data_IF_562121098121
#
_entry.id   IF_562121098121
#
_cell.length_a   1.000
_cell.length_b   1.000
_cell.length_c   1.000
_cell.angle_alpha   90.00
_cell.angle_beta   90.00
_cell.angle_gamma   90.00
#
_symmetry.space_group_name_H-M   'P 1'
#
loop_
_entity.id
_entity.type
_entity.pdbx_description
1 polymer ?
#
# COMPACT_ATOMS: atom_id res chain seq x y z
N UNK A 1 -14.03 -16.21 20.77
CA UNK A 1 -12.39 -15.58 20.63
C UNK A 1 -12.67 -14.32 19.85
N UNK A 2 -12.23 -12.81 20.09
CA UNK A 2 -12.01 -12.12 18.80
C UNK A 2 -10.73 -12.35 17.76
N UNK A 3 -11.29 -12.65 16.76
CA UNK A 3 -10.14 -12.88 15.85
C UNK A 3 -9.02 -12.22 15.61
N UNK A 4 -7.96 -12.79 15.61
CA UNK A 4 -6.68 -11.86 15.48
C UNK A 4 -6.47 -11.16 13.76
N UNK A 5 -6.73 -11.77 13.17
CA UNK A 5 -7.05 -11.39 11.89
C UNK A 5 -8.34 -11.14 11.35
N UNK A 6 -8.70 -10.28 10.55
CA UNK A 6 -9.89 -10.36 9.85
C UNK A 6 -10.43 -9.04 8.77
N UNK A 7 -10.98 -9.52 7.80
CA UNK A 7 -10.86 -8.42 6.47
C UNK A 7 -12.05 -7.46 6.70
N UNK A 8 -11.82 -6.14 6.63
CA UNK A 8 -13.52 -5.64 6.04
C UNK A 8 -13.72 -5.24 4.99
N UNK A 9 -14.70 -5.23 4.52
CA UNK A 9 -15.35 -5.17 2.84
C UNK A 9 -16.74 -4.22 2.74
N UNK A 10 -17.08 -4.06 1.65
CA UNK A 10 -18.11 -3.10 1.26
C UNK A 10 -19.22 -4.54 1.42
N UNK A 11 -18.96 -5.23 0.76
CA UNK A 11 -20.38 -6.35 1.64
C UNK A 11 -20.44 -6.37 2.91
N UNK A 12 -19.68 -5.83 3.89
CA UNK A 12 -20.11 -6.08 5.15
C UNK A 12 -19.46 -6.83 6.08
N UNK A 13 -19.92 -7.22 7.38
CA UNK A 13 -18.60 -8.25 8.53
C UNK A 13 -19.55 -9.45 8.09
N UNK A 14 -18.68 -10.66 8.28
CA UNK A 14 -18.33 -11.65 7.70
C UNK A 14 -18.89 -11.83 6.51
N UNK A 15 -19.60 -11.75 5.06
CA UNK A 15 -19.57 -11.57 4.20
C UNK A 15 -18.53 -12.63 3.54
N UNK A 16 -16.86 -12.04 3.91
CA UNK A 16 -15.75 -13.07 3.62
C UNK A 16 -15.07 -13.36 4.74
N UNK A 17 -14.59 -14.04 5.45
CA UNK A 17 -13.54 -14.73 6.48
C UNK A 17 -12.46 -14.91 5.91
N UNK A 18 -11.26 -13.41 6.67
CA UNK A 18 -10.04 -13.94 6.25
C UNK A 18 -8.98 -15.26 6.53
N UNK A 19 -8.43 -16.08 5.23
CA UNK A 19 -7.87 -17.35 5.76
C UNK A 19 -6.43 -16.84 5.79
N UNK A 20 -5.81 -16.06 4.85
CA UNK A 20 -4.09 -16.05 4.91
C UNK A 20 -4.06 -14.53 4.01
N UNK A 21 -2.77 -14.03 4.27
CA UNK A 21 -2.07 -12.84 3.68
C UNK A 21 -0.55 -13.36 3.21
N UNK A 22 -0.62 -12.60 1.57
CA UNK A 22 0.88 -12.59 1.28
C UNK A 22 1.10 -11.58 0.57
N UNK A 23 2.42 -10.81 0.29
CA UNK A 23 2.87 -9.48 -0.75
C UNK A 23 3.70 -9.58 -0.47
N UNK A 24 4.16 -7.75 -0.78
CA UNK A 24 5.24 -7.35 -0.73
C UNK A 24 5.41 -5.94 -0.85
N UNK A 25 5.56 -5.19 0.03
CA UNK A 25 5.58 -3.61 0.23
C UNK A 25 7.16 -2.99 0.21
N UNK A 26 7.21 -2.00 -0.59
CA UNK A 26 9.00 -1.59 -0.64
C UNK A 26 8.44 -0.08 -0.96
N UNK A 27 9.46 0.55 -0.60
CA UNK A 27 9.77 2.08 -0.83
C UNK A 27 9.86 2.19 -2.47
N UNK A 28 9.26 3.61 -2.58
CA UNK A 28 8.91 3.86 -4.02
C UNK A 28 8.70 2.69 -4.74
N UNK A 29 7.99 1.89 -5.02
CA UNK A 29 7.45 1.09 -5.28
C UNK A 29 5.99 0.72 -4.74
N UNK A 30 4.82 0.11 -6.05
CA UNK A 30 3.48 -0.36 -5.97
C UNK A 30 3.70 -1.81 -4.86
N UNK A 31 2.84 -1.64 -4.32
CA UNK A 31 2.53 -3.20 -3.04
C UNK A 31 1.74 -3.78 -3.90
N UNK A 32 1.83 -4.93 -3.15
CA UNK A 32 0.55 -6.26 -3.94
C UNK A 32 0.07 -7.58 -2.90
N UNK A 33 -0.74 -6.97 -2.60
CA UNK A 33 -1.10 -8.08 -1.14
C UNK A 33 -2.43 -8.90 -2.15
N UNK A 34 -1.93 -10.22 -1.94
CA UNK A 34 -3.21 -11.03 -2.51
C UNK A 34 -4.14 -11.49 -0.81
N UNK A 35 -4.90 -11.89 -0.52
CA UNK A 35 -5.85 -12.10 0.08
C UNK A 35 -6.40 -13.71 0.48
N UNK A 36 -6.17 -14.83 0.71
CA UNK A 36 -7.10 -15.47 0.43
C UNK A 36 -8.57 -15.70 1.63
N UNK A 37 -9.52 -15.97 1.11
CA UNK A 37 -10.59 -15.70 1.77
C UNK A 37 -11.28 -17.07 2.33
N UNK A 38 -12.52 -16.87 2.42
CA UNK A 38 -13.48 -17.73 2.78
C UNK A 38 -15.01 -17.12 2.95
N UNK A 39 -16.01 -18.00 2.53
CA UNK A 39 -17.36 -17.32 2.80
C UNK A 39 -18.42 -18.60 2.11
N UNK A 40 -19.48 -18.65 3.03
CA UNK A 40 -20.51 -19.19 3.04
C UNK A 40 -21.24 -19.35 1.66
N UNK A 41 -20.67 -18.16 0.84
CA UNK A 41 -21.88 -17.86 -0.59
C UNK A 41 -20.58 -18.21 -1.57
N UNK A 42 -20.98 -19.04 -2.67
CA UNK A 42 -20.42 -19.09 -3.95
C UNK A 42 -21.02 -18.19 -5.27
N UNK A 43 -21.57 -17.69 -5.24
CA UNK A 43 -22.00 -16.35 -5.88
C UNK A 43 -21.64 -14.25 -5.84
N UNK A 44 -20.50 -14.22 -5.21
CA UNK A 44 -20.36 -13.28 -4.52
C UNK A 44 -19.90 -12.52 -6.22
N UNK A 45 -20.80 -11.17 -6.59
CA UNK A 45 -20.07 -10.45 -7.80
C UNK A 45 -19.19 -9.59 -7.05
N UNK A 46 -18.15 -10.12 -8.12
CA UNK A 46 -17.04 -8.88 -8.18
C UNK A 46 -17.26 -7.82 -8.14
N UNK A 47 -18.03 -6.90 -9.19
CA UNK A 47 -18.44 -5.83 -9.03
C UNK A 47 -18.66 -5.29 -7.75
N UNK A 48 -19.44 -5.65 -6.83
CA UNK A 48 -19.50 -4.74 -5.32
C UNK A 48 -17.97 -5.15 -4.50
N UNK A 49 -17.05 -5.40 -5.33
CA UNK A 49 -15.58 -4.95 -4.66
C UNK A 49 -14.88 -4.41 -5.55
N UNK A 50 -14.75 -4.98 -6.82
CA UNK A 50 -13.81 -4.19 -7.67
C UNK A 50 -13.54 -2.43 -7.31
N UNK A 51 -12.52 -2.01 -7.33
CA UNK A 51 -12.08 -0.65 -7.29
C UNK A 51 -12.38 0.09 -6.24
N UNK A 52 -13.22 -1.08 -5.01
CA UNK A 52 -13.12 -0.41 -3.88
C UNK A 52 -12.64 -0.92 -2.74
N UNK A 53 -12.37 -0.19 -1.70
CA UNK A 53 -10.97 -0.70 -0.73
C UNK A 53 -11.13 -1.83 -0.20
N UNK A 54 -10.62 -2.27 0.48
CA UNK A 54 -10.63 -3.69 1.62
C UNK A 54 -9.47 -3.55 2.63
N UNK A 55 -9.52 -3.66 3.55
CA UNK A 55 -8.71 -3.97 4.40
C UNK A 55 -8.63 -4.49 5.81
N UNK A 56 -7.34 -5.66 5.37
CA UNK A 56 -7.18 -6.50 6.56
C UNK A 56 -7.01 -6.09 7.75
N UNK A 57 -6.80 -6.42 8.93
CA UNK A 57 -6.99 -5.76 10.08
C UNK A 57 -5.87 -7.31 11.32
N UNK A 58 -5.02 -6.32 11.74
CA UNK A 58 -3.91 -7.53 12.49
C UNK A 58 -3.94 -6.95 13.65
N UNK A 59 -4.88 -8.27 14.94
CA UNK A 59 -4.55 -7.66 16.18
C UNK A 59 -2.90 -7.73 16.53
N UNK A 60 -2.47 -6.61 16.98
CA UNK A 60 -1.21 -6.56 17.62
C UNK A 60 -1.45 -7.14 19.05
N UNK A 61 -0.32 -7.79 20.14
CA UNK A 61 0.13 -7.97 21.41
C UNK A 61 -0.33 -6.84 22.10
N UNK A 62 0.55 -5.80 21.73
CA UNK A 62 0.19 -4.57 22.53
C UNK A 62 -0.11 -3.67 21.70
N UNK A 63 -1.06 -2.56 21.69
CA UNK A 63 -1.59 -1.25 20.86
C UNK A 63 -2.78 -2.00 20.20
N UNK A 64 -2.96 -0.86 19.12
CA UNK A 64 -4.40 -1.37 18.35
C UNK A 64 -4.42 -2.16 17.27
N UNK A 65 -5.05 -1.82 16.21
CA UNK A 65 -5.02 -3.26 15.44
C UNK A 65 -4.79 -2.52 14.36
N UNK A 66 -3.16 -3.36 13.23
CA UNK A 66 -2.32 -2.79 12.44
C UNK A 66 -3.19 -3.25 11.07
N UNK A 67 -3.44 -2.11 10.31
CA UNK A 67 -4.60 -1.82 8.88
C UNK A 67 -3.30 -2.39 7.80
N UNK A 68 -3.78 -3.02 6.99
CA UNK A 68 -3.20 -3.57 5.48
C UNK A 68 -4.55 -3.19 4.66
N UNK A 69 -4.78 -1.85 4.45
CA UNK A 69 -5.42 -1.46 3.37
C UNK A 69 -4.83 -1.10 1.99
N UNK A 70 -6.02 -1.76 0.69
CA UNK A 70 -5.53 -1.33 -0.60
C UNK A 70 -6.98 -1.25 -1.51
N UNK A 71 -6.70 -1.12 -2.53
CA UNK A 71 -7.96 -1.27 -3.55
C UNK A 71 -7.99 -3.02 -4.45
N UNK A 72 -9.16 -3.12 -4.68
CA UNK A 72 -9.54 -4.47 -4.82
C UNK A 72 -9.35 -4.29 -6.41
N UNK A 73 -8.17 -5.45 -7.21
CA UNK A 73 -7.91 -4.99 -7.93
C UNK A 73 -7.90 -6.21 -8.91
N UNK A 74 -8.41 -7.55 -8.01
CA UNK A 74 -9.01 -8.52 -8.83
C UNK A 74 -9.60 -9.61 -7.57
N UNK A 75 -10.68 -9.90 -7.56
CA UNK A 75 -11.42 -11.06 -6.99
C UNK A 75 -12.05 -11.99 -8.14
N UNK A 76 -11.09 -13.46 -7.13
CA UNK A 76 -12.14 -14.53 -7.91
C UNK A 76 -12.12 -16.14 -7.30
N UNK A 77 -13.42 -16.81 -7.53
CA UNK A 77 -13.59 -17.95 -6.85
C UNK A 77 -12.44 -19.06 -7.27
N UNK A 78 -11.33 -19.73 -6.52
CA UNK A 78 -10.78 -20.19 -6.87
C UNK A 78 -10.92 -21.56 -6.43
N UNK A 79 -12.13 -21.83 -5.97
CA UNK A 79 -12.25 -23.68 -5.48
C UNK A 79 -13.54 -23.36 -3.98
N UNK A 80 -13.05 -24.56 -2.63
CA UNK A 80 -14.32 -24.68 -2.34
C UNK A 80 -13.18 -25.04 -1.05
N UNK A 81 -13.76 -25.49 0.25
CA UNK A 81 -13.00 -25.65 1.47
C UNK A 81 -13.77 -26.60 2.45
N UNK A 82 -14.53 -27.95 2.31
CA UNK A 82 -15.40 -27.88 2.99
C UNK A 82 -16.47 -27.20 2.45
N UNK A 83 -17.35 -26.83 3.49
CA UNK A 83 -18.83 -26.27 3.16
C UNK A 83 -18.54 -24.86 2.76
N UNK A 84 -17.42 -24.34 2.61
CA UNK A 84 -16.67 -23.01 2.34
C UNK A 84 -16.37 -22.99 0.75
N UNK A 85 -16.93 -21.96 0.16
CA UNK A 85 -16.29 -21.10 -0.59
C UNK A 85 -15.24 -20.40 -0.98
N UNK A 86 -13.93 -20.73 -1.25
CA UNK A 86 -12.56 -20.17 -1.09
C UNK A 86 -12.59 -19.57 -2.61
N UNK A 87 -11.92 -17.93 -1.94
CA UNK A 87 -11.92 -16.64 -3.02
C UNK A 87 -10.51 -16.30 -2.31
N UNK A 88 -9.90 -15.52 -3.30
CA UNK A 88 -8.62 -14.90 -3.59
C UNK A 88 -9.04 -13.34 -4.35
N UNK A 89 -8.67 -12.26 -3.74
CA UNK A 89 -8.71 -11.23 -3.42
C UNK A 89 -7.18 -10.02 -3.75
N UNK A 90 -7.23 -9.59 -4.88
CA UNK A 90 -5.88 -8.37 -4.31
C UNK A 90 -6.05 -7.22 -4.22
N UNK A 91 -5.13 -6.38 -3.54
CA UNK A 91 -5.35 -5.35 -3.00
C UNK A 91 -3.61 -4.55 -3.25
N UNK A 92 -4.29 -3.99 -4.10
CA UNK A 92 -3.05 -2.65 -4.62
C UNK A 92 -3.63 -1.28 -4.24
N UNK A 93 -2.07 -0.90 -4.59
CA UNK A 93 -2.65 0.90 -4.25
C UNK A 93 -3.61 1.95 -5.18
N UNK A 94 -4.06 2.89 -4.79
CA UNK A 94 -4.59 3.48 -5.71
C UNK A 94 -3.59 3.86 -7.31
N UNK A 95 -2.47 4.38 -6.75
CA UNK A 95 -1.86 4.37 -7.71
C UNK A 95 -1.61 3.38 -8.83
N UNK A 96 -1.67 1.96 -8.54
CA UNK A 96 -1.77 1.13 -9.69
C UNK A 96 -2.44 0.92 -10.93
N UNK A 97 -3.84 1.89 -10.40
CA UNK A 97 -4.85 2.46 -11.48
C UNK A 97 -4.14 3.20 -12.31
N UNK A 98 -3.12 4.39 -11.54
CA UNK A 98 -2.11 5.27 -12.70
C UNK A 98 -1.31 4.37 -14.04
N UNK A 99 -1.10 3.29 -13.83
CA UNK A 99 -0.56 2.07 -14.68
C UNK A 99 -1.39 1.72 -15.87
N UNK A 100 -2.34 1.59 -15.94
CA UNK A 100 -4.15 1.72 -16.95
C UNK A 100 -3.90 3.03 -17.64
N UNK A 101 -3.69 4.02 -17.55
CA UNK A 101 -4.25 5.53 -18.35
C UNK A 101 -2.82 6.07 -18.46
N UNK A 102 -2.21 6.04 -19.80
CA UNK A 102 -1.48 6.64 -20.50
C UNK A 102 -1.95 8.25 -21.10
N UNK A 103 -1.14 9.21 -21.20
CA UNK A 103 -1.43 10.49 -22.08
C UNK A 103 -0.51 11.02 -22.97
N UNK A 104 -0.78 12.00 -23.47
CA UNK A 104 0.15 13.11 -24.08
C UNK A 104 0.37 14.70 -23.72
N UNK A 105 0.88 15.22 -22.79
CA UNK A 105 0.86 16.36 -22.15
C UNK A 105 2.04 17.18 -21.64
N UNK A 106 1.95 18.59 -21.99
CA UNK A 106 3.04 19.27 -22.14
C UNK A 106 2.84 20.49 -20.43
N UNK A 107 3.65 20.44 -19.69
CA UNK A 107 3.40 21.22 -18.91
C UNK A 107 5.07 22.19 -18.78
N UNK A 108 5.12 23.41 -18.24
CA UNK A 108 6.00 24.35 -18.72
C UNK A 108 6.01 25.54 -17.74
N UNK A 109 6.68 25.98 -17.28
CA UNK A 109 7.44 26.83 -15.83
C UNK A 109 7.02 26.20 -14.59
N UNK A 110 6.64 25.19 -14.50
CA UNK A 110 6.36 24.35 -13.37
C UNK A 110 6.80 23.97 -12.56
N UNK A 111 7.04 23.64 -10.94
CA UNK A 111 7.88 22.39 -10.48
C UNK A 111 7.04 20.97 -9.85
N UNK A 112 8.24 19.81 -10.30
CA UNK A 112 8.16 18.75 -10.17
C UNK A 112 6.70 18.35 -9.29
N UNK A 113 6.99 18.76 -8.17
CA UNK A 113 5.55 18.89 -6.67
C UNK A 113 4.10 19.15 -7.66
N UNK A 114 4.32 20.00 -8.16
CA UNK A 114 2.92 20.95 -8.82
C UNK A 114 2.44 19.94 -9.96
N UNK A 115 3.75 19.58 -10.71
CA UNK A 115 3.15 18.61 -11.84
C UNK A 115 2.56 16.93 -11.55
N UNK A 116 3.27 16.73 -10.26
CA UNK A 116 2.78 15.18 -9.96
C UNK A 116 1.51 15.48 -9.12
N UNK A 117 1.32 16.34 -8.59
CA UNK A 117 -0.15 16.97 -8.06
C UNK A 117 -1.64 16.57 -9.07
N UNK A 118 -1.09 17.57 -9.88
CA UNK A 118 -2.18 17.58 -11.00
C UNK A 118 -2.48 16.30 -11.68
N UNK A 119 -1.86 15.47 -11.70
CA UNK A 119 -1.55 14.21 -12.13
C UNK A 119 -2.20 13.06 -11.00
N UNK A 120 -2.05 13.42 -10.14
CA UNK A 120 -3.16 12.76 -8.95
C UNK A 120 -3.74 13.09 -8.48
N UNK A 121 -4.68 14.49 -8.81
CA UNK A 121 -5.99 15.14 -8.46
C UNK A 121 -7.29 14.08 -9.75
N UNK A 122 -6.36 13.71 -10.88
CA UNK A 122 -7.67 12.67 -11.48
C UNK A 122 -7.75 11.55 -10.94
N UNK A 123 -7.38 11.20 -10.53
CA UNK A 123 -7.36 9.83 -9.86
C UNK A 123 -8.57 10.34 -7.84
N UNK A 124 -9.82 9.67 -7.63
CA UNK A 124 -10.62 10.30 -7.31
C UNK A 124 -10.74 9.84 -5.62
N UNK A 125 -10.07 8.31 -5.79
CA UNK A 125 -9.06 7.56 -4.18
C UNK A 125 -7.67 8.30 -3.90
N UNK A 126 -7.58 9.22 -4.81
CA UNK A 126 -6.17 9.29 -4.16
C UNK A 126 -5.99 10.33 -3.22
N UNK A 127 -5.22 9.77 -1.67
CA UNK A 127 -4.82 10.09 -0.62
C UNK A 127 -3.30 10.89 -0.67
N UNK A 128 -3.04 11.29 -0.49
CA UNK A 128 -1.59 12.36 -0.38
C UNK A 128 -1.12 13.07 0.81
N UNK A 129 0.05 12.51 1.50
CA UNK A 129 0.76 13.19 2.34
C UNK A 129 2.11 13.70 1.89
N UNK A 130 2.40 15.33 2.31
CA UNK A 130 3.49 16.20 1.45
C UNK A 130 4.35 16.30 2.64
N UNK A 131 5.63 15.26 2.94
CA UNK A 131 6.72 15.49 3.63
C UNK A 131 7.91 15.35 2.92
N UNK A 132 7.53 16.94 1.94
CA UNK A 132 8.90 17.58 1.47
C UNK A 132 9.66 18.38 1.73
N UNK A 133 10.71 18.34 1.81
CA UNK A 133 11.40 19.68 2.48
C UNK A 133 12.91 20.62 1.52
N UNK A 134 12.46 19.47 0.32
CA UNK A 134 13.58 20.48 -0.67
C UNK A 134 12.97 21.34 -1.27
N UNK A 135 14.13 22.41 -1.80
CA UNK A 135 14.00 23.37 -3.02
C UNK A 135 13.26 22.60 -4.05
N UNK A 136 12.21 22.74 -5.02
CA UNK A 136 12.41 22.73 -6.12
C UNK A 136 12.35 24.02 -7.01
N UNK A 137 12.87 23.89 -8.13
CA UNK A 137 13.02 24.53 -9.31
C UNK A 137 11.87 24.38 -10.47
N UNK A 138 11.39 25.47 -11.21
CA UNK A 138 10.41 25.16 -11.83
C UNK A 138 11.19 24.53 -12.94
N UNK A 139 10.62 23.37 -13.92
CA UNK A 139 11.22 23.08 -15.29
C UNK A 139 10.47 24.05 -16.50
N UNK A 140 11.51 24.38 -17.53
CA UNK A 140 10.86 25.57 -18.04
C UNK A 140 9.82 24.40 -19.31
N UNK A 141 10.09 23.17 -19.55
CA UNK A 141 9.70 22.17 -20.38
C UNK A 141 9.41 20.89 -19.56
N UNK A 142 8.85 20.27 -19.33
CA UNK A 142 7.91 18.74 -19.29
C UNK A 142 7.29 17.94 -20.07
N UNK A 143 7.34 16.81 -20.56
CA UNK A 143 6.47 15.90 -21.53
C UNK A 143 6.16 15.33 -20.90
N UNK A 144 4.93 14.57 -20.84
CA UNK A 144 4.38 13.41 -21.27
C UNK A 144 4.69 13.03 -22.05
N UNK A 145 5.15 11.64 -22.72
CA UNK A 145 5.00 11.59 -23.87
C UNK A 145 4.64 9.98 -23.83
N UNK A 146 3.25 9.37 -24.60
CA UNK A 146 2.73 8.04 -24.26
C UNK A 146 2.95 6.79 -23.73
N UNK A 147 3.66 7.42 -22.38
CA UNK A 147 3.45 6.57 -21.08
C UNK A 147 2.43 6.76 -20.41
N UNK A 148 2.55 5.88 -18.96
CA UNK A 148 1.41 5.74 -18.30
C UNK A 148 1.50 6.79 -17.28
N UNK A 149 0.69 7.53 -17.02
CA UNK A 149 0.73 8.27 -15.66
C UNK A 149 1.79 8.10 -14.27
N UNK A 150 1.99 6.81 -14.42
CA UNK A 150 2.64 6.23 -13.44
C UNK A 150 3.87 6.34 -13.50
N UNK A 151 4.48 5.81 -14.57
CA UNK A 151 5.92 5.95 -15.10
C UNK A 151 6.32 7.72 -15.12
N UNK A 152 5.42 8.38 -15.82
CA UNK A 152 5.97 9.59 -15.69
C UNK A 152 5.85 10.45 -14.39
N UNK A 153 5.18 10.01 -13.58
CA UNK A 153 5.36 10.39 -12.24
C UNK A 153 6.67 9.86 -11.47
N UNK A 154 6.90 8.83 -11.95
CA UNK A 154 7.93 7.73 -11.29
C UNK A 154 9.45 8.41 -11.40
N UNK A 155 9.56 8.46 -13.07
CA UNK A 155 11.00 9.10 -13.52
C UNK A 155 10.86 10.88 -12.89
N UNK A 156 9.46 11.41 -13.20
CA UNK A 156 9.97 12.93 -11.97
C UNK A 156 10.12 12.80 -10.81
N UNK A 157 9.95 11.86 -9.99
CA UNK A 157 9.77 11.66 -8.54
C UNK A 157 11.68 10.98 -8.47
N UNK A 158 11.99 10.57 -8.60
CA UNK A 158 13.54 9.39 -9.40
C UNK A 158 14.04 10.79 -9.67
N UNK A 159 14.08 11.58 -10.43
CA UNK A 159 15.17 13.04 -11.00
C UNK A 159 15.14 13.80 -9.73
N UNK A 160 13.63 14.41 -9.08
CA UNK A 160 14.16 15.45 -7.87
C UNK A 160 14.64 14.51 -6.52
N UNK A 161 14.79 13.03 -6.62
CA UNK A 161 15.12 12.41 -4.96
C UNK A 161 13.84 12.64 -4.76
N UNK A 162 12.82 12.29 -5.14
CA UNK A 162 11.47 12.07 -4.42
C UNK A 162 11.28 10.60 -3.98
N UNK A 163 11.13 9.95 -2.99
CA UNK A 163 10.70 8.48 -2.53
C UNK A 163 9.15 8.51 -1.96
N UNK A 164 8.54 7.53 -2.39
CA UNK A 164 7.43 7.31 -1.57
C UNK A 164 7.17 6.18 -0.48
N UNK A 165 6.13 6.05 0.17
CA UNK A 165 5.45 4.74 0.85
C UNK A 165 3.94 5.08 1.24
N UNK A 166 3.84 4.31 2.06
CA UNK A 166 1.92 4.11 2.18
C UNK A 166 1.95 3.81 3.67
N UNK A 167 1.13 4.88 3.94
CA UNK A 167 0.33 4.85 5.13
C UNK A 167 -0.93 3.95 5.16
N UNK A 168 -1.30 3.25 5.94
CA UNK A 168 -2.41 2.36 5.89
C UNK A 168 -3.35 2.51 7.30
N UNK A 169 -4.66 3.04 7.24
CA UNK A 169 -5.88 2.69 7.81
C UNK A 169 -7.04 2.28 7.83
N UNK A 170 -7.93 1.77 9.00
CA UNK A 170 -9.32 1.41 7.99
C UNK A 170 -9.88 1.88 7.07
N UNK A 171 -9.94 1.58 5.86
CA UNK A 171 -10.88 1.90 4.57
C UNK A 171 -10.18 2.72 3.41
N UNK A 172 -9.01 3.18 3.97
CA UNK A 172 -7.82 4.02 3.75
C UNK A 172 -6.10 3.79 3.50
N UNK A 173 -5.43 3.83 2.24
CA UNK A 173 -4.01 4.04 2.36
C UNK A 173 -3.59 5.76 2.22
N UNK A 174 -2.55 5.99 2.46
CA UNK A 174 -2.47 7.35 1.88
C UNK A 174 -0.82 7.20 1.22
N UNK A 175 -0.55 7.42 -0.06
CA UNK A 175 0.87 7.58 -0.49
C UNK A 175 1.36 8.71 0.32
N UNK A 176 2.47 8.92 0.93
CA UNK A 176 3.20 9.86 1.44
C UNK A 176 4.84 9.82 0.50
N UNK A 177 4.71 11.32 0.01
CA UNK A 177 5.82 11.69 -0.82
C UNK A 177 6.88 11.93 0.26
N UNK A 178 8.09 11.81 0.18
CA UNK A 178 9.39 12.05 0.81
C UNK A 178 10.93 12.30 0.11
N UNK A 179 11.47 13.42 0.66
CA UNK A 179 12.61 14.04 -0.13
C UNK A 179 13.63 14.15 1.25
N UNK A 180 14.08 13.09 2.07
CA UNK A 180 14.64 13.82 3.01
C UNK A 180 14.27 12.41 4.17
N UNK A 181 15.46 11.56 5.07
CA UNK A 181 15.35 10.38 5.91
C UNK A 181 14.45 11.25 7.33
N UNK A 182 14.34 13.02 7.46
CA UNK A 182 13.58 13.37 8.53
C UNK A 182 12.52 13.36 8.56
N UNK A 183 11.55 13.19 7.25
CA UNK A 183 10.18 13.08 7.05
C UNK A 183 9.80 11.70 7.66
N UNK A 184 10.82 10.91 8.43
CA UNK A 184 10.29 9.42 8.81
C UNK A 184 10.07 9.54 10.57
N UNK A 185 9.31 9.58 11.03
CA UNK A 185 8.85 9.74 12.11
C UNK A 185 9.12 7.88 12.82
N UNK A 186 9.64 7.73 13.82
CA UNK A 186 9.74 6.21 14.76
C UNK A 186 8.34 5.82 14.80
N UNK A 187 8.33 4.46 15.00
CA UNK A 187 6.95 3.64 14.96
C UNK A 187 7.05 3.58 16.51
N UNK A 188 5.78 4.42 17.55
CA UNK A 188 6.18 4.37 18.33
C UNK A 188 6.57 2.73 19.41
N UNK A 189 7.33 3.27 20.10
CA UNK A 189 8.40 1.37 20.94
C UNK A 189 9.10 1.00 20.14
N UNK A 190 9.66 1.91 18.61
CA UNK A 190 10.64 1.08 18.09
C UNK A 190 11.48 1.81 17.44
N UNK A 191 11.92 2.72 18.35
CA UNK A 191 12.94 3.80 18.19
C UNK A 191 14.03 3.19 17.90
N UNK A 192 14.51 2.08 18.58
CA UNK A 192 15.71 1.04 18.84
C UNK A 192 15.16 -0.16 18.77
N UNK A 193 15.48 -1.27 18.10
CA UNK A 193 15.47 -2.52 17.94
C UNK A 193 16.80 -3.02 18.20
N UNK A 194 16.90 -3.91 19.40
CA UNK A 194 18.26 -4.64 19.74
C UNK A 194 18.24 -5.84 18.93
N UNK A 195 19.91 -5.67 18.41
CA UNK A 195 20.24 -6.91 17.31
C UNK A 195 20.88 -8.27 18.20
N UNK A 196 20.90 -9.22 18.02
CA UNK A 196 21.38 -10.71 19.11
C UNK A 196 21.29 -11.64 17.94
N UNK A 197 23.25 -11.21 17.58
CA UNK A 197 23.99 -12.64 16.56
C UNK A 197 24.14 -13.65 17.03
N UNK A 198 23.37 -14.33 18.60
CA UNK A 198 23.60 -15.53 18.78
C UNK A 198 21.99 -15.96 19.46
N UNK A 199 21.42 -16.60 18.66
CA UNK A 199 19.93 -17.30 18.59
C UNK A 199 19.72 -18.05 19.84
N UNK A 200 20.75 -18.89 20.39
CA UNK A 200 20.84 -19.24 21.91
C UNK A 200 20.58 -18.35 23.17
N UNK A 201 20.60 -16.98 23.12
CA UNK A 201 20.40 -16.30 23.97
C UNK A 201 18.88 -15.56 23.84
N UNK A 202 17.82 -15.71 23.53
CA UNK A 202 16.38 -15.63 22.88
C UNK A 202 15.53 -15.71 24.16
N UNK A 203 15.50 -14.39 25.25
CA UNK A 203 14.73 -14.30 26.19
C UNK A 203 13.35 -13.94 25.03
N UNK A 204 12.07 -14.27 25.37
CA UNK A 204 11.22 -14.26 24.40
C UNK A 204 10.14 -13.22 24.50
N UNK A 205 10.66 -12.20 25.77
CA UNK A 205 9.45 -11.15 25.74
C UNK A 205 10.11 -9.42 24.77
N UNK A 206 11.38 -9.53 23.95
CA UNK A 206 10.59 -8.75 23.18
C UNK A 206 11.71 -8.76 21.92
N UNK A 207 10.86 -8.45 20.91
CA UNK A 207 11.30 -8.43 19.51
C UNK A 207 12.39 -7.95 19.32
N UNK A 208 13.39 -8.34 18.79
CA UNK A 208 15.08 -7.94 17.60
C UNK A 208 15.12 -8.59 16.75
N UNK A 209 16.38 -8.00 15.99
CA UNK A 209 16.85 -8.25 15.00
C UNK A 209 17.75 -9.69 15.38
N UNK A 210 17.68 -10.67 14.19
CA UNK A 210 18.23 -11.68 14.23
C UNK A 210 18.74 -12.00 13.08
N UNK A 211 19.09 -11.47 11.98
CA UNK A 211 19.43 -11.49 10.85
C UNK A 211 19.89 -10.27 10.16
N UNK A 212 20.63 -9.52 10.11
CA UNK A 212 21.03 -8.26 9.19
C UNK A 212 22.18 -8.44 7.77
N UNK A 213 22.33 -8.43 6.60
CA UNK A 213 22.83 -8.61 5.48
C UNK A 213 22.48 -6.74 4.73
N UNK A 214 23.76 -6.98 4.52
CA UNK A 214 24.40 -5.90 3.41
C UNK A 214 24.10 -5.66 1.93
N UNK A 215 23.10 -5.24 0.81
CA UNK A 215 23.44 -5.90 -0.32
C UNK A 215 23.77 -4.77 -1.12
#
# INVERSE_FOLDING_TARGET
>A
MPRIMDIVTPLGADALLFQNLRGTERMGRLYDYTVGLLSTRNDIDPKALLGKNATVKVQLPKGGPRHIDGCVTRFALVGSHGRYARYEMQLRPWTWFMTRASDCRIFQNEKVPDIIKKIFAKYPNAAIEERLTGNYEPWVYCVQYRETDYNFVSRLMEQEGIYTWYKHSEGKHTLVLCDSPSAHDPYPGYASIGFVADQRSIGTEKERILDWAWG
#
